data_IF_341676383842
#
_entry.id   IF_341676383842
#
_cell.length_a   1.000
_cell.length_b   1.000
_cell.length_c   1.000
_cell.angle_alpha   90.00
_cell.angle_beta   90.00
_cell.angle_gamma   90.00
#
_symmetry.space_group_name_H-M   'P 1'
#
loop_
_entity.id
_entity.type
_entity.pdbx_description
1 polymer ?
#
# COMPACT_ATOMS: atom_id res chain seq x y z
N UNK A 1 -6.75 21.78 4.87
CA UNK A 1 -6.00 20.75 6.17
C UNK A 1 -7.41 20.32 6.81
N UNK A 2 -7.67 19.30 7.39
CA UNK A 2 -8.78 18.77 8.32
C UNK A 2 -7.89 18.35 9.97
N UNK A 3 -7.70 19.09 10.28
CA UNK A 3 -6.62 19.46 11.55
C UNK A 3 -6.55 18.40 12.78
N UNK A 4 -8.02 17.92 12.68
CA UNK A 4 -9.08 17.37 13.66
C UNK A 4 -9.82 15.89 13.62
N UNK A 5 -9.00 15.20 12.71
CA UNK A 5 -9.42 13.77 12.30
C UNK A 5 -8.45 13.40 13.25
N UNK A 6 -7.02 13.70 13.15
CA UNK A 6 -6.19 12.87 14.30
C UNK A 6 -6.12 13.14 15.80
N UNK A 7 -6.70 14.19 16.01
CA UNK A 7 -7.03 14.18 17.30
C UNK A 7 -8.45 13.78 17.32
N UNK A 8 -9.64 13.70 16.80
CA UNK A 8 -11.05 13.24 16.85
C UNK A 8 -10.83 11.99 17.31
N UNK A 9 -9.96 11.09 16.26
CA UNK A 9 -9.71 9.46 16.76
C UNK A 9 -8.88 9.10 18.07
N UNK A 10 -7.96 10.25 18.56
CA UNK A 10 -7.36 9.41 19.82
C UNK A 10 -8.04 10.20 20.71
N UNK A 11 -9.22 11.13 20.47
CA UNK A 11 -9.97 11.26 21.97
C UNK A 11 -11.24 10.53 21.98
N UNK A 12 -11.41 9.86 21.02
CA UNK A 12 -12.34 8.83 20.91
C UNK A 12 -11.87 7.41 21.02
N UNK A 13 -11.01 7.45 21.16
CA UNK A 13 -10.18 6.53 21.91
C UNK A 13 -10.17 6.56 24.03
N UNK A 14 -10.25 7.54 24.21
CA UNK A 14 -10.22 7.82 25.37
C UNK A 14 -8.69 8.28 25.74
N UNK A 15 -7.82 8.59 24.64
CA UNK A 15 -6.82 9.04 25.00
C UNK A 15 -6.25 10.49 25.58
N UNK A 16 -6.06 10.77 26.22
CA UNK A 16 -5.52 12.07 26.28
C UNK A 16 -4.91 13.28 25.51
N UNK A 17 -5.47 14.67 25.45
CA UNK A 17 -4.23 15.17 24.23
C UNK A 17 -4.40 16.16 24.42
N UNK A 18 -3.39 17.23 24.31
CA UNK A 18 -3.13 18.61 25.26
C UNK A 18 -2.90 18.71 23.02
N UNK A 19 -3.01 20.19 22.62
CA UNK A 19 -2.55 20.40 21.09
C UNK A 19 -1.94 22.22 21.85
N UNK A 20 -0.96 22.59 20.63
CA UNK A 20 -0.87 23.33 21.17
C UNK A 20 0.53 24.09 21.99
N UNK A 21 1.14 23.00 22.19
CA UNK A 21 2.02 22.39 23.34
C UNK A 21 3.10 23.01 23.02
N UNK A 22 3.36 23.93 22.15
CA UNK A 22 4.72 24.69 21.57
C UNK A 22 5.85 23.34 20.90
N UNK A 23 6.23 23.82 19.57
CA UNK A 23 7.10 23.08 18.67
C UNK A 23 8.63 22.66 19.57
N UNK A 24 8.86 23.73 20.65
CA UNK A 24 10.21 23.48 21.46
C UNK A 24 10.14 22.23 22.37
N UNK A 25 8.72 21.56 22.28
CA UNK A 25 8.35 20.72 22.98
C UNK A 25 9.25 19.28 22.66
N UNK A 26 9.41 19.45 20.97
CA UNK A 26 9.98 18.12 20.30
C UNK A 26 11.83 18.28 20.41
N UNK A 27 11.83 19.91 20.62
CA UNK A 27 13.25 19.51 20.54
C UNK A 27 14.16 18.98 21.17
N UNK A 28 15.16 18.79 20.62
CA UNK A 28 16.70 17.47 21.57
C UNK A 28 16.57 17.86 22.83
N UNK A 29 16.66 16.99 23.40
CA UNK A 29 16.69 16.61 25.04
C UNK A 29 15.82 17.64 25.68
N UNK A 30 14.73 17.84 25.54
CA UNK A 30 13.29 18.30 26.45
C UNK A 30 12.52 17.18 27.06
N UNK A 31 12.17 16.08 26.43
CA UNK A 31 11.74 14.87 26.27
C UNK A 31 12.49 13.85 25.75
N UNK A 32 12.28 12.81 26.60
CA UNK A 32 13.40 11.79 25.97
C UNK A 32 12.13 10.13 25.86
N UNK A 33 12.44 9.39 24.56
CA UNK A 33 11.86 8.11 24.78
C UNK A 33 12.06 7.05 25.41
N UNK A 34 10.03 7.04 26.18
CA UNK A 34 9.83 6.37 27.32
C UNK A 34 10.06 7.21 28.74
N UNK A 35 10.05 8.31 28.74
CA UNK A 35 9.95 9.04 29.73
C UNK A 35 8.18 8.71 30.46
N UNK A 36 8.38 9.06 31.55
CA UNK A 36 7.01 8.85 31.99
C UNK A 36 6.33 10.44 32.30
N UNK A 37 5.76 11.11 31.54
CA UNK A 37 4.85 12.37 31.69
C UNK A 37 3.17 12.23 32.17
N UNK A 38 3.10 13.41 33.01
CA UNK A 38 1.86 13.26 33.18
C UNK A 38 0.42 14.39 32.87
N UNK A 39 -0.22 14.56 32.70
CA UNK A 39 -0.92 15.71 31.90
C UNK A 39 -2.33 16.16 33.44
N UNK A 40 -2.13 17.08 33.04
CA UNK A 40 -3.31 17.76 34.16
C UNK A 40 -3.79 19.29 33.36
N UNK A 41 -5.15 19.04 33.44
CA UNK A 41 -5.83 19.97 32.61
C UNK A 41 -4.79 20.27 30.90
N UNK A 42 -4.38 21.80 30.74
CA UNK A 42 -3.84 22.04 29.95
C UNK A 42 -1.86 21.81 30.21
N UNK A 43 -1.77 21.46 31.19
CA UNK A 43 -0.69 21.31 31.83
C UNK A 43 0.58 19.81 31.40
N UNK A 44 1.20 19.91 30.71
CA UNK A 44 2.53 18.35 30.73
C UNK A 44 3.44 18.79 32.03
N UNK A 45 3.28 17.90 32.38
CA UNK A 45 4.44 17.66 33.88
C UNK A 45 5.21 16.61 33.57
N UNK A 46 6.35 16.91 34.64
CA UNK A 46 7.90 16.42 34.60
C UNK A 46 7.63 16.06 35.91
N UNK A 47 7.08 15.18 37.04
CA UNK A 47 7.01 15.03 38.21
C UNK A 47 5.94 16.52 38.84
N UNK A 48 6.49 17.59 39.83
CA UNK A 48 5.18 18.38 39.79
C UNK A 48 5.91 19.42 38.86
N UNK A 49 7.08 19.21 38.03
CA UNK A 49 6.86 20.75 36.87
C UNK A 49 6.68 20.66 35.77
N UNK A 50 5.90 22.03 35.96
CA UNK A 50 5.35 21.56 34.22
C UNK A 50 6.24 22.37 33.35
N UNK A 51 6.88 21.19 32.34
CA UNK A 51 7.27 21.74 30.65
C UNK A 51 6.91 22.07 29.52
N UNK A 52 5.59 22.21 29.40
CA UNK A 52 5.15 22.44 28.45
C UNK A 52 3.40 22.87 28.90
N UNK A 53 2.62 23.74 28.29
CA UNK A 53 1.25 23.89 28.46
C UNK A 53 0.54 24.25 26.97
N UNK A 54 -0.57 23.52 27.00
CA UNK A 54 -1.17 23.92 25.63
C UNK A 54 -3.09 23.79 26.14
N UNK A 55 -3.81 23.29 24.62
CA UNK A 55 -5.50 23.19 25.40
C UNK A 55 -5.44 21.70 25.23
N UNK A 56 -6.44 21.46 26.30
CA UNK A 56 -6.47 19.97 26.70
C UNK A 56 -8.12 19.83 25.71
N UNK A 57 -7.44 18.84 24.57
CA UNK A 57 -8.84 18.76 23.55
C UNK A 57 -9.72 17.61 24.59
N UNK A 58 -10.97 18.48 24.24
CA UNK A 58 -11.80 17.51 24.44
C UNK A 58 -13.12 16.80 23.66
N UNK A 59 -13.76 16.21 24.14
CA UNK A 59 -14.61 15.47 22.32
C UNK A 59 -15.70 16.71 22.13
N UNK A 60 -16.04 17.75 22.74
CA UNK A 60 -17.03 18.88 22.41
C UNK A 60 -15.99 19.25 21.62
N UNK A 61 -14.70 20.22 22.34
CA UNK A 61 -13.89 21.24 21.39
C UNK A 61 -13.58 20.36 20.08
N UNK A 62 -13.74 18.99 19.86
CA UNK A 62 -13.43 18.86 18.81
C UNK A 62 -14.28 18.86 17.67
N UNK A 63 -16.04 18.57 18.58
CA UNK A 63 -17.10 18.85 17.97
C UNK A 63 -17.28 19.69 16.85
N UNK A 64 -16.69 20.86 18.20
CA UNK A 64 -17.19 22.00 17.86
C UNK A 64 -15.79 22.16 16.32
N UNK A 65 -14.48 22.43 16.37
CA UNK A 65 -13.67 22.66 15.95
C UNK A 65 -13.62 21.72 14.48
N UNK A 66 -14.65 20.74 14.08
CA UNK A 66 -15.24 19.91 12.97
C UNK A 66 -16.42 20.96 12.51
N UNK A 67 -17.44 20.88 13.31
CA UNK A 67 -18.60 21.67 12.78
C UNK A 67 -18.11 23.34 12.48
N UNK A 68 -16.96 23.52 12.80
CA UNK A 68 -16.42 24.80 12.16
C UNK A 68 -15.32 24.61 10.92
N UNK A 69 -14.64 23.64 10.74
CA UNK A 69 -14.40 22.84 9.49
C UNK A 69 -15.06 22.85 8.42
N UNK A 70 -16.43 22.59 8.93
CA UNK A 70 -17.70 21.67 7.91
C UNK A 70 -17.79 23.28 7.72
N UNK A 71 -18.45 23.93 7.96
CA UNK A 71 -18.40 25.34 7.75
C UNK A 71 -17.94 26.18 6.85
N UNK A 72 -16.69 25.91 6.60
CA UNK A 72 -15.72 26.40 6.28
C UNK A 72 -15.16 25.59 5.04
N UNK A 73 -15.87 24.65 5.06
CA UNK A 73 -15.27 23.25 4.05
C UNK A 73 -15.95 24.45 2.29
N UNK A 74 -16.72 24.93 2.10
CA UNK A 74 -17.28 25.18 0.42
C UNK A 74 -16.51 26.27 0.33
N UNK A 75 -15.93 27.01 0.94
CA UNK A 75 -14.27 27.57 0.48
C UNK A 75 -13.80 27.19 0.42
N UNK A 76 -12.94 26.58 0.71
CA UNK A 76 -11.40 25.61 0.73
C UNK A 76 -12.01 24.78 -0.33
N UNK A 77 -13.01 23.99 -0.46
CA UNK A 77 -13.40 23.04 -1.83
C UNK A 77 -13.42 23.87 -3.01
N UNK A 78 -14.11 24.95 -3.38
CA UNK A 78 -13.93 25.89 -3.91
C UNK A 78 -12.72 26.58 -4.75
N UNK A 79 -11.92 26.67 -3.91
CA UNK A 79 -10.52 26.79 -3.89
C UNK A 79 -9.97 25.58 -4.39
N UNK A 80 -9.94 24.58 -3.70
CA UNK A 80 -9.23 23.39 -4.30
C UNK A 80 -9.49 23.19 -5.66
N UNK A 81 -10.73 23.11 -6.19
CA UNK A 81 -11.56 23.02 -7.63
C UNK A 81 -11.01 24.17 -8.50
N UNK A 82 -11.32 25.35 -8.09
CA UNK A 82 -10.39 26.54 -8.98
C UNK A 82 -8.84 26.06 -9.55
N UNK A 83 -7.82 25.72 -8.47
CA UNK A 83 -7.00 25.40 -8.12
C UNK A 83 -6.90 24.13 -8.98
N UNK A 84 -7.30 22.51 -9.26
CA UNK A 84 -7.33 21.81 -9.76
C UNK A 84 -7.57 22.01 -11.03
N UNK A 85 -8.07 22.97 -11.41
CA UNK A 85 -8.82 23.45 -13.10
C UNK A 85 -7.80 24.10 -13.79
N UNK A 86 -6.85 25.21 -12.99
CA UNK A 86 -5.92 25.74 -13.42
C UNK A 86 -4.70 24.77 -13.62
N UNK A 87 -4.23 24.12 -12.76
CA UNK A 87 -3.42 23.03 -13.31
C UNK A 87 -3.64 21.81 -14.42
N UNK A 88 -4.96 21.70 -14.41
CA UNK A 88 -5.17 20.69 -15.45
C UNK A 88 -4.90 21.14 -16.69
N UNK A 89 -5.18 22.64 -16.80
CA UNK A 89 -4.85 23.79 -18.06
C UNK A 89 -3.19 23.30 -18.37
N UNK A 90 -2.32 23.31 -17.40
CA UNK A 90 -1.00 23.40 -17.25
C UNK A 90 -0.43 22.16 -17.44
N UNK A 91 -1.05 21.10 -17.36
CA UNK A 91 -0.44 19.57 -17.28
C UNK A 91 -1.32 18.78 -18.40
N UNK A 92 -1.96 19.27 -19.10
CA UNK A 92 -2.51 18.32 -20.54
C UNK A 92 -1.74 17.46 -21.10
N UNK A 93 -0.65 17.74 -21.16
CA UNK A 93 0.05 16.82 -21.47
C UNK A 93 0.22 15.54 -21.35
N UNK A 94 -0.42 15.44 -19.45
CA UNK A 94 -0.09 13.59 -19.01
C UNK A 94 -1.49 13.30 -19.76
N UNK A 95 -2.43 13.51 -20.62
CA UNK A 95 -3.22 12.96 -21.40
C UNK A 95 -2.62 12.56 -22.66
N UNK A 96 -1.73 13.54 -23.07
CA UNK A 96 -0.96 13.26 -24.63
C UNK A 96 -0.03 12.38 -24.71
N UNK A 97 0.46 12.02 -25.95
CA UNK A 97 1.52 11.29 -25.93
C UNK A 97 2.42 11.39 -26.35
N UNK A 98 2.39 12.79 -25.33
CA UNK A 98 3.92 13.81 -25.06
C UNK A 98 4.66 13.15 -23.99
N UNK A 99 4.02 12.43 -23.37
CA UNK A 99 5.10 12.18 -21.82
C UNK A 99 6.06 11.38 -22.14
N UNK A 100 7.82 11.95 -22.03
CA UNK A 100 8.71 11.01 -22.56
C UNK A 100 8.75 10.58 -21.32
N UNK A 101 8.46 9.05 -21.55
CA UNK A 101 8.73 7.73 -20.28
C UNK A 101 10.11 7.40 -20.61
N UNK A 102 10.83 7.39 -19.40
CA UNK A 102 12.07 6.74 -19.50
C UNK A 102 12.00 5.16 -20.21
N UNK A 103 13.24 4.77 -20.65
CA UNK A 103 13.15 3.43 -20.81
C UNK A 103 13.41 2.69 -19.19
N UNK A 104 12.97 1.61 -19.02
CA UNK A 104 13.42 0.37 -18.16
C UNK A 104 13.38 -0.78 -18.59
N UNK A 105 14.18 -1.08 -17.57
CA UNK A 105 14.47 -3.08 -17.88
C UNK A 105 13.46 -3.81 -17.16
N UNK A 106 12.50 -3.48 -16.55
CA UNK A 106 11.81 -4.09 -16.05
C UNK A 106 10.29 -4.74 -17.04
N UNK A 107 10.28 -5.37 -17.04
CA UNK A 107 8.78 -5.80 -18.13
C UNK A 107 7.96 -6.02 -18.16
N UNK A 108 7.08 -4.81 -18.65
CA UNK A 108 5.56 -4.70 -18.11
C UNK A 108 4.39 -5.30 -19.06
N UNK A 109 5.03 -6.10 -20.07
CA UNK A 109 4.22 -6.01 -21.44
C UNK A 109 3.29 -6.90 -20.92
N UNK A 110 1.49 -6.94 -21.23
CA UNK A 110 1.58 -8.20 -20.56
C UNK A 110 0.97 -8.58 -19.28
N UNK A 111 1.51 -8.24 -18.54
CA UNK A 111 1.40 -8.66 -16.87
C UNK A 111 0.98 -7.82 -16.22
N UNK A 112 0.18 -7.65 -14.88
CA UNK A 112 -0.08 -6.74 -14.23
C UNK A 112 1.10 -6.47 -13.33
N UNK A 113 0.47 -4.40 -12.79
CA UNK A 113 1.39 -3.82 -11.80
C UNK A 113 0.52 -3.61 -10.84
N UNK A 114 1.55 -4.14 -9.29
CA UNK A 114 0.78 -3.60 -7.91
C UNK A 114 2.06 -2.62 -7.20
N UNK A 115 1.33 -1.41 -7.45
CA UNK A 115 1.64 0.12 -7.07
C UNK A 115 1.65 -0.39 -5.36
N UNK A 116 2.42 -0.19 -4.48
CA UNK A 116 2.42 0.16 -3.26
C UNK A 116 2.69 1.67 -2.84
N UNK A 117 2.09 2.42 -2.04
CA UNK A 117 2.17 3.59 -1.31
C UNK A 117 1.89 3.36 -0.06
N UNK A 118 2.81 4.00 1.34
CA UNK A 118 2.33 4.07 1.87
C UNK A 118 0.96 5.15 2.49
N UNK A 119 0.25 4.76 1.94
CA UNK A 119 -0.82 5.35 2.53
C UNK A 119 -2.32 4.50 3.68
N UNK A 120 -3.00 4.93 4.05
CA UNK A 120 -4.11 4.49 5.36
C UNK A 120 -4.18 2.96 4.72
N UNK A 121 -4.08 2.19 5.41
CA UNK A 121 -4.64 0.62 5.52
C UNK A 121 -3.46 -0.33 4.74
N UNK A 122 -2.69 -0.06 4.10
CA UNK A 122 -1.44 -0.28 3.02
C UNK A 122 -1.17 -2.03 3.47
N UNK A 123 -0.95 -2.11 4.79
CA UNK A 123 -0.44 -3.25 5.57
C UNK A 123 -1.52 -4.31 5.33
N UNK A 124 -2.45 -4.15 5.78
CA UNK A 124 -4.33 -4.92 5.59
C UNK A 124 -4.36 -5.22 4.52
N UNK A 125 -4.48 -4.27 3.45
CA UNK A 125 -4.66 -4.61 1.69
C UNK A 125 -3.36 -5.24 1.14
N UNK A 126 -1.99 -5.16 1.78
CA UNK A 126 -1.12 -6.19 1.19
C UNK A 126 -1.24 -7.24 1.58
N UNK A 127 -1.28 -7.59 2.77
CA UNK A 127 -1.46 -8.82 3.34
C UNK A 127 -2.59 -9.43 2.60
N UNK A 128 -3.88 -9.20 2.14
CA UNK A 128 -5.24 -9.65 1.45
C UNK A 128 -4.58 -9.90 -0.09
N UNK A 129 -4.23 -8.97 -0.60
CA UNK A 129 -3.73 -9.16 -2.15
C UNK A 129 -2.37 -10.57 -1.77
N UNK A 130 -1.93 -10.75 -0.74
CA UNK A 130 -1.02 -12.13 -0.74
C UNK A 130 -1.54 -13.62 -1.86
N UNK A 131 -2.37 -14.06 -2.42
CA UNK A 131 -3.27 -14.77 -2.98
C UNK A 131 -2.92 -14.32 -4.71
N UNK A 132 -3.17 -12.76 -4.74
CA UNK A 132 -3.10 -12.27 -5.98
C UNK A 132 -1.49 -12.37 -6.37
N UNK A 133 -1.01 -11.79 -5.65
CA UNK A 133 0.71 -11.98 -5.85
C UNK A 133 1.16 -12.92 -6.08
N UNK A 134 0.98 -14.34 -5.31
CA UNK A 134 1.48 -15.27 -5.88
C UNK A 134 1.02 -15.83 -7.42
N UNK A 135 -0.56 -15.64 -7.66
CA UNK A 135 -1.38 -16.04 -8.42
C UNK A 135 -0.66 -15.49 -10.26
N UNK A 136 -0.70 -14.12 -9.80
CA UNK A 136 -0.52 -13.46 -10.79
C UNK A 136 1.50 -12.58 -11.18
N UNK A 137 1.87 -12.97 -10.18
CA UNK A 137 3.35 -12.35 -10.27
C UNK A 137 3.21 -11.25 -10.75
N UNK A 138 2.46 -10.15 -10.11
CA UNK A 138 2.58 -9.27 -11.03
C UNK A 138 3.66 -8.44 -10.89
N UNK A 139 4.31 -6.71 -11.28
CA UNK A 139 5.49 -6.35 -11.42
C UNK A 139 5.48 -5.38 -10.00
N UNK A 140 6.14 -6.05 -9.01
CA UNK A 140 6.17 -5.15 -8.03
C UNK A 140 6.56 -3.60 -7.37
N UNK A 141 5.86 -2.63 -7.77
CA UNK A 141 6.55 -1.24 -7.56
C UNK A 141 6.24 -0.66 -6.48
N UNK A 142 7.41 -0.26 -5.35
CA UNK A 142 7.19 0.57 -4.50
C UNK A 142 7.53 1.84 -4.86
N UNK A 143 6.37 3.06 -4.31
CA UNK A 143 6.26 4.24 -4.60
C UNK A 143 7.61 4.61 -3.15
N UNK A 144 8.25 5.35 -3.27
CA UNK A 144 9.20 5.56 -2.13
C UNK A 144 8.76 4.53 -0.84
N UNK A 145 8.88 4.82 0.09
CA UNK A 145 8.76 3.95 1.40
C UNK A 145 7.73 2.96 1.07
N UNK A 146 6.68 2.64 0.22
CA UNK A 146 6.29 1.58 -0.32
C UNK A 146 7.10 0.62 -0.41
N UNK A 147 8.13 0.49 -1.07
CA UNK A 147 9.53 -0.47 -1.20
C UNK A 147 9.52 -1.08 -0.25
N UNK A 148 9.63 -0.49 1.06
CA UNK A 148 10.07 -1.15 2.25
C UNK A 148 8.69 -1.78 3.16
N UNK A 149 7.78 -1.29 2.65
CA UNK A 149 5.80 -1.94 2.58
C UNK A 149 6.38 -3.16 2.21
N UNK A 150 6.16 -3.58 0.83
CA UNK A 150 6.57 -4.56 -0.15
C UNK A 150 7.62 -5.89 0.71
N UNK A 151 8.65 -5.16 1.12
CA UNK A 151 10.19 -5.96 1.78
C UNK A 151 9.08 -6.53 3.00
N UNK A 152 8.44 -5.72 3.84
CA UNK A 152 8.08 -6.14 5.20
C UNK A 152 7.21 -7.25 4.96
N UNK A 153 6.27 -7.33 3.96
CA UNK A 153 5.14 -7.86 3.65
C UNK A 153 5.86 -9.59 3.20
N UNK A 154 7.40 -9.73 2.87
CA UNK A 154 7.99 -10.70 2.35
C UNK A 154 7.82 -10.82 1.49
N UNK A 155 8.32 -10.22 0.28
CA UNK A 155 8.00 -9.68 -1.24
C UNK A 155 9.48 -8.87 -1.15
N UNK A 156 9.91 -9.00 -2.57
CA UNK A 156 11.05 -8.24 -3.41
C UNK A 156 10.42 -7.17 -4.32
N UNK A 157 10.61 -6.02 -4.00
CA UNK A 157 10.11 -5.11 -5.24
C UNK A 157 11.30 -5.17 -6.45
N UNK A 158 10.36 -5.01 -7.82
CA UNK A 158 11.59 -4.79 -9.05
C UNK A 158 11.44 -3.70 -9.26
N UNK A 159 10.75 -2.82 -8.72
CA UNK A 159 11.06 -1.28 -9.20
C UNK A 159 10.45 -0.44 -8.26
N UNK A 160 11.55 0.51 -7.48
CA UNK A 160 11.07 1.36 -6.87
C UNK A 160 10.95 3.00 -7.43
N UNK A 161 9.80 3.67 -7.35
CA UNK A 161 9.52 5.13 -8.07
C UNK A 161 9.59 6.13 -7.13
N UNK A 162 9.82 7.02 -7.10
CA UNK A 162 9.82 7.84 -6.33
C UNK A 162 10.93 9.04 -5.87
N UNK A 163 10.89 10.52 -5.33
CA UNK A 163 11.78 11.82 -4.84
C UNK A 163 13.15 10.62 -3.67
N UNK A 164 12.59 9.34 -3.46
CA UNK A 164 13.65 8.48 -2.92
C UNK A 164 13.70 9.39 -0.68
N UNK A 165 13.18 10.56 -0.51
CA UNK A 165 12.96 10.73 0.98
C UNK A 165 12.97 9.80 1.97
N UNK A 166 11.75 8.80 1.61
CA UNK A 166 11.41 8.00 2.42
C UNK A 166 11.25 6.40 2.53
N UNK A 167 12.24 6.26 1.55
CA UNK A 167 12.63 4.68 1.11
C UNK A 167 13.86 4.57 1.94
N UNK A 168 14.23 3.17 2.25
CA UNK A 168 14.91 3.04 2.91
C UNK A 168 16.16 2.33 1.94
N UNK A 169 18.10 2.48 2.98
CA UNK A 169 19.22 2.49 1.81
C UNK A 169 18.81 0.59 1.34
N UNK A 170 18.23 0.13 2.61
CA UNK A 170 17.87 -1.31 2.10
C UNK A 170 17.28 -1.67 1.13
N UNK A 171 16.23 -1.04 0.92
CA UNK A 171 15.43 -1.13 -0.62
C UNK A 171 16.16 -0.70 -1.38
N UNK A 172 16.72 0.37 -1.22
CA UNK A 172 17.26 1.07 -2.29
C UNK A 172 18.48 -0.25 -2.92
N UNK A 173 18.83 -0.82 -2.33
CA UNK A 173 20.34 -2.25 -2.47
C UNK A 173 19.88 -2.99 -2.47
N UNK A 174 18.17 -3.71 -2.73
CA UNK A 174 17.23 -4.72 -2.93
C UNK A 174 17.55 -5.11 -4.03
N UNK A 175 18.57 -4.48 -5.17
CA UNK A 175 18.57 -4.99 -6.59
C UNK A 175 17.02 -4.39 -7.53
N UNK A 176 16.19 -4.05 -6.71
CA UNK A 176 15.00 -3.52 -7.95
C UNK A 176 15.57 -2.32 -8.24
N UNK A 177 14.93 -1.72 -10.28
CA UNK A 177 15.36 -0.81 -11.08
C UNK A 177 14.72 0.31 -10.01
N UNK A 178 15.70 1.12 -10.21
CA UNK A 178 14.87 2.67 -9.16
C UNK A 178 14.82 3.87 -10.08
N UNK A 179 14.14 4.46 -10.15
CA UNK A 179 13.26 5.56 -11.04
C UNK A 179 13.17 6.72 -10.19
N UNK A 180 13.82 7.90 -10.34
CA UNK A 180 14.11 8.99 -9.70
C UNK A 180 13.11 9.47 -10.25
N UNK A 181 11.79 10.23 -9.14
CA UNK A 181 11.06 11.26 -9.97
C UNK A 181 12.26 12.83 -10.10
N UNK A 182 11.61 13.20 -11.14
CA UNK A 182 12.07 14.48 -10.86
C UNK A 182 11.43 16.06 -11.17
N UNK A 183 11.48 16.98 -10.84
CA UNK A 183 10.47 18.16 -11.79
C UNK A 183 10.48 18.10 -12.76
N UNK A 184 9.92 19.16 -13.55
CA UNK A 184 10.10 19.49 -15.06
C UNK A 184 11.08 20.16 -15.58
N UNK A 185 11.69 21.08 -14.56
CA UNK A 185 12.93 21.65 -14.87
C UNK A 185 13.97 20.91 -14.79
N UNK A 186 14.02 19.66 -13.96
CA UNK A 186 14.91 18.61 -13.77
C UNK A 186 15.78 18.45 -12.78
N UNK A 187 15.17 18.88 -11.73
CA UNK A 187 15.47 18.94 -10.14
C UNK A 187 14.90 18.22 -9.62
N UNK A 188 16.21 17.00 -8.83
CA UNK A 188 16.16 15.60 -8.30
C UNK A 188 15.99 15.32 -7.54
N UNK A 189 15.47 15.98 -6.28
CA UNK A 189 16.06 15.69 -4.66
C UNK A 189 17.00 14.44 -4.61
N UNK A 190 15.95 13.42 -4.54
CA UNK A 190 16.85 12.46 -3.99
C UNK A 190 18.01 11.56 -5.20
N UNK A 191 17.93 12.21 -6.12
CA UNK A 191 19.27 11.67 -7.10
C UNK A 191 20.89 11.75 -6.29
N UNK A 192 21.05 12.98 -5.75
CA UNK A 192 22.45 12.47 -4.80
C UNK A 192 22.21 11.42 -3.52
N UNK A 193 21.41 11.11 -3.19
CA UNK A 193 21.28 9.97 -2.55
C UNK A 193 21.46 8.48 -2.93
N UNK A 194 20.71 8.34 -4.13
CA UNK A 194 20.77 7.62 -5.38
C UNK A 194 22.46 7.37 -5.90
N UNK A 195 23.19 8.21 -6.51
CA UNK A 195 24.54 8.15 -6.73
C UNK A 195 24.98 7.53 -5.52
N UNK A 196 24.66 8.46 -4.56
CA UNK A 196 25.98 7.97 -3.20
C UNK A 196 25.96 7.25 -2.72
N UNK A 197 24.90 5.91 -2.98
CA UNK A 197 24.32 4.80 -2.90
C UNK A 197 25.61 3.76 -3.79
N UNK A 198 25.58 4.64 -5.39
CA UNK A 198 26.46 3.78 -6.69
C UNK A 198 25.62 2.91 -7.42
N UNK A 199 24.03 2.93 -6.75
CA UNK A 199 22.88 2.46 -7.23
C UNK A 199 22.30 3.16 -8.88
N UNK A 200 22.31 2.14 -10.02
CA UNK A 200 21.93 2.11 -11.34
C UNK A 200 20.58 2.99 -11.09
N UNK A 201 20.48 3.96 -11.72
CA UNK A 201 18.41 4.78 -11.65
C UNK A 201 18.34 5.42 -13.23
N UNK A 202 17.21 5.88 -13.39
CA UNK A 202 16.97 6.23 -14.74
C UNK A 202 15.86 7.25 -13.74
N UNK A 203 16.01 8.57 -14.02
CA UNK A 203 15.44 9.90 -14.09
C UNK A 203 14.42 9.99 -15.00
N UNK A 204 13.02 10.55 -13.85
CA UNK A 204 11.49 10.66 -14.98
C UNK A 204 11.42 12.20 -14.67
N UNK A 205 11.62 12.93 -15.15
CA UNK A 205 11.31 14.34 -15.07
C UNK A 205 9.65 14.41 -15.85
N UNK A 206 8.96 14.65 -14.70
CA UNK A 206 7.06 14.73 -15.05
C UNK A 206 6.40 15.81 -13.74
N UNK A 207 5.37 15.99 -13.96
CA UNK A 207 4.59 16.64 -13.04
C UNK A 207 3.32 15.52 -12.61
N UNK A 208 3.29 15.77 -11.65
CA UNK A 208 2.17 15.07 -10.69
C UNK A 208 2.86 14.94 -9.11
N UNK A 209 2.40 13.39 -8.76
CA UNK A 209 2.94 13.05 -7.64
C UNK A 209 3.81 11.53 -7.83
N UNK A 210 4.66 11.13 -6.97
CA UNK A 210 5.06 9.94 -7.31
C UNK A 210 4.48 8.65 -7.85
N UNK A 211 3.08 8.53 -6.77
CA UNK A 211 2.14 7.88 -7.39
C UNK A 211 1.54 7.66 -8.38
N UNK A 212 1.45 8.60 -8.75
CA UNK A 212 0.76 9.15 -10.49
C UNK A 212 2.26 8.48 -11.42
N UNK A 213 3.23 8.96 -11.27
CA UNK A 213 4.10 8.63 -12.24
C UNK A 213 4.76 6.92 -11.74
N UNK A 214 4.31 6.77 -10.90
CA UNK A 214 3.98 4.92 -11.00
C UNK A 214 3.52 4.46 -12.46
N UNK A 215 1.88 4.98 -11.97
CA UNK A 215 0.65 4.74 -12.71
C UNK A 215 1.34 4.84 -13.99
N UNK A 216 1.50 5.91 -14.62
CA UNK A 216 1.89 6.74 -16.13
C UNK A 216 3.34 5.61 -16.66
N UNK A 217 4.23 5.21 -16.29
CA UNK A 217 5.24 4.29 -16.21
C UNK A 217 4.66 3.03 -16.78
N UNK A 218 3.87 2.30 -15.94
CA UNK A 218 3.38 0.76 -15.92
C UNK A 218 1.87 0.97 -17.29
N UNK A 219 1.82 2.23 -17.45
CA UNK A 219 0.73 2.02 -18.45
C UNK A 219 1.35 2.00 -19.69
N UNK A 220 2.12 3.01 -19.81
CA UNK A 220 3.29 3.34 -21.18
C UNK A 220 3.96 2.26 -21.63
N UNK A 221 4.44 1.56 -20.56
CA UNK A 221 5.15 0.28 -20.37
C UNK A 221 4.48 -0.98 -21.23
N UNK A 222 2.98 -0.65 -21.05
CA UNK A 222 2.22 -1.87 -21.34
C UNK A 222 1.47 -3.10 -20.70
N UNK A 223 1.60 -2.41 -18.78
CA UNK A 223 0.86 -3.29 -18.07
C UNK A 223 -0.68 -3.28 -18.42
N UNK A 224 -0.85 -5.11 -18.13
CA UNK A 224 -2.04 -5.26 -18.59
C UNK A 224 -2.93 -4.72 -17.56
N UNK A 225 -2.70 -4.59 -16.57
CA UNK A 225 -3.71 -4.06 -15.43
C UNK A 225 -2.69 -3.44 -14.18
N UNK A 226 -3.70 -2.35 -13.84
CA UNK A 226 -3.08 -1.46 -12.49
C UNK A 226 -3.58 -1.78 -11.25
N UNK A 227 -3.02 -2.44 -10.14
CA UNK A 227 -3.58 -2.47 -8.82
C UNK A 227 -2.61 -1.68 -7.65
N UNK A 228 -3.88 -0.62 -7.26
CA UNK A 228 -2.98 0.21 -6.55
C UNK A 228 -3.81 -0.04 -4.66
N UNK A 229 -2.41 -0.04 -3.66
CA UNK A 229 -2.72 -0.46 -2.60
C UNK A 229 -2.07 1.29 -2.30
N UNK A 230 -2.42 1.60 -0.70
CA UNK A 230 -2.36 2.33 -0.16
C UNK A 230 -2.54 3.91 -0.95
N UNK A 231 -2.94 3.87 -1.80
CA UNK A 231 -3.37 5.36 -3.11
C UNK A 231 -3.87 6.16 -2.46
N UNK A 232 -3.30 7.56 -2.47
CA UNK A 232 -4.36 9.06 -1.91
C UNK A 232 -5.47 8.84 -2.78
N UNK A 233 -6.74 8.43 -3.19
CA UNK A 233 -8.04 8.83 -4.28
C UNK A 233 -8.80 9.94 -3.37
N UNK A 234 -8.54 9.74 -2.19
CA UNK A 234 -10.19 10.75 -1.86
C UNK A 234 -9.73 12.36 -1.39
N UNK A 235 -11.08 12.98 -1.58
CA UNK A 235 -10.89 14.70 -1.38
C UNK A 235 -10.35 14.56 -0.04
N UNK A 236 -10.67 14.26 0.65
CA UNK A 236 -10.60 14.08 2.16
C UNK A 236 -8.72 14.26 2.32
N UNK A 237 -8.78 13.25 1.37
CA UNK A 237 -6.94 12.96 2.18
C UNK A 237 -6.03 14.00 1.46
N UNK A 238 -6.32 14.88 -0.06
CA UNK A 238 -6.17 15.66 -0.91
C UNK A 238 -5.74 16.76 0.36
N UNK A 239 -6.87 17.20 0.84
CA UNK A 239 -7.01 18.51 1.91
C UNK A 239 -6.51 18.79 3.05
N UNK A 240 -6.06 16.90 3.83
CA UNK A 240 -5.62 16.64 4.87
C UNK A 240 -4.06 16.44 4.73
N UNK A 241 -3.54 16.38 3.87
CA UNK A 241 -1.83 16.90 3.29
C UNK A 241 -1.59 18.61 2.68
N UNK A 242 -3.19 19.39 2.64
CA UNK A 242 -2.81 20.46 2.26
C UNK A 242 -2.62 21.34 0.68
N UNK A 243 -2.53 19.68 0.13
CA UNK A 243 -2.42 19.93 -1.36
C UNK A 243 -3.64 21.19 -1.87
N UNK A 244 -2.80 22.30 -2.82
CA UNK A 244 -3.70 23.22 -2.91
C UNK A 244 -4.82 22.64 -4.51
N UNK A 245 -4.29 21.33 -5.00
CA UNK A 245 -5.01 20.41 -6.28
C UNK A 245 -4.77 18.62 -6.34
N UNK A 246 -5.57 18.46 -7.00
CA UNK A 246 -5.22 16.94 -7.98
C UNK A 246 -5.22 16.68 -8.90
N UNK A 247 -5.13 17.77 -9.68
CA UNK A 247 -5.17 17.82 -11.11
C UNK A 247 -3.97 16.24 -11.70
N UNK A 248 -2.97 16.39 -11.25
CA UNK A 248 -2.25 15.35 -11.83
C UNK A 248 -2.87 13.86 -11.95
N UNK A 249 -3.19 13.97 -10.43
CA UNK A 249 -4.35 12.80 -9.86
C UNK A 249 -5.30 12.35 -11.12
N UNK A 250 -5.79 13.30 -11.17
CA UNK A 250 -7.23 13.09 -12.11
C UNK A 250 -6.63 12.77 -13.00
N UNK A 251 -6.10 13.78 -14.08
CA UNK A 251 -5.54 13.60 -15.61
C UNK A 251 -5.17 11.83 -15.50
N UNK A 252 -3.76 11.29 -14.53
CA UNK A 252 -3.35 10.01 -14.80
C UNK A 252 -4.80 9.23 -14.84
N UNK A 253 -5.84 9.30 -13.41
CA UNK A 253 -6.49 8.08 -12.94
C UNK A 253 -7.66 8.43 -14.75
N UNK A 254 -7.68 9.68 -15.01
CA UNK A 254 -8.35 9.69 -16.62
C UNK A 254 -7.63 8.28 -17.71
N UNK A 255 -6.28 8.53 -17.56
CA UNK A 255 -5.52 8.01 -18.64
C UNK A 255 -5.90 6.54 -18.23
N UNK A 256 -5.35 6.34 -16.80
CA UNK A 256 -5.26 4.60 -16.70
C UNK A 256 -6.30 3.77 -15.98
N UNK A 257 -7.35 4.81 -16.03
CA UNK A 257 -8.69 4.51 -15.17
C UNK A 257 -9.28 3.11 -15.96
N UNK A 258 -9.34 2.77 -16.98
CA UNK A 258 -9.78 1.44 -17.63
C UNK A 258 -8.59 -0.07 -17.54
N UNK A 259 -7.51 0.16 -16.72
CA UNK A 259 -6.54 -0.76 -16.35
C UNK A 259 -6.45 -0.30 -14.82
N UNK A 260 -7.25 0.26 -13.92
CA UNK A 260 -6.91 0.79 -12.77
C UNK A 260 -7.52 0.21 -11.93
N UNK A 261 -7.12 -0.36 -11.22
CA UNK A 261 -8.13 -1.05 -9.98
C UNK A 261 -7.54 -0.55 -8.14
N UNK A 262 -8.28 -0.33 -7.48
CA UNK A 262 -8.23 -0.22 -6.21
C UNK A 262 -7.82 -1.70 -5.43
N UNK A 263 -6.76 -1.69 -4.35
CA UNK A 263 -6.55 -3.20 -3.91
C UNK A 263 -7.59 -3.58 -2.77
N UNK A 264 -8.89 -2.54 -2.40
CA UNK A 264 -9.79 -2.70 -1.24
C UNK A 264 -10.75 -3.73 -2.47
N UNK A 265 -11.03 -3.22 -3.89
CA UNK A 265 -11.66 -3.58 -4.70
C UNK A 265 -11.17 -5.25 -5.24
N UNK A 266 -9.93 -5.26 -5.17
CA UNK A 266 -9.46 -6.94 -5.95
C UNK A 266 -9.67 -7.74 -4.41
N UNK A 267 -9.40 -7.29 -3.25
CA UNK A 267 -9.60 -8.18 -1.93
C UNK A 267 -10.19 -8.60 -1.86
N UNK A 268 -11.74 -7.55 -2.08
CA UNK A 268 -13.05 -8.31 -1.95
C UNK A 268 -13.68 -9.10 -2.94
N UNK A 269 -13.00 -9.56 -4.17
CA UNK A 269 -13.16 -10.36 -5.77
C UNK A 269 -12.17 -11.08 -5.13
N UNK A 270 -10.97 -10.90 -4.69
CA UNK A 270 -10.16 -12.42 -4.50
C UNK A 270 -10.56 -13.45 -3.08
N UNK A 271 -11.34 -14.06 -3.23
CA UNK A 271 -12.29 -14.84 -2.09
C UNK A 271 -11.19 -16.00 -1.93
N UNK A 272 -10.64 -16.57 -0.62
CA UNK A 272 -9.88 -17.75 -0.91
C UNK A 272 -10.10 -18.80 -1.43
N UNK A 273 -9.85 -19.10 -2.42
CA UNK A 273 -9.89 -20.61 -3.05
C UNK A 273 -9.07 -21.10 -2.14
N UNK A 274 -10.32 -22.78 -1.73
CA UNK A 274 -9.66 -24.06 -1.34
C UNK A 274 -8.30 -24.21 -2.17
N UNK A 275 -7.39 -24.44 -1.30
CA UNK A 275 -6.41 -24.68 -2.05
C UNK A 275 -5.98 -26.23 -2.32
N UNK A 276 -5.76 -26.41 -3.79
CA UNK A 276 -5.52 -27.91 -3.84
C UNK A 276 -5.20 -28.45 -3.14
N UNK A 277 -3.69 -28.14 -1.93
CA UNK A 277 -3.25 -29.07 -1.09
C UNK A 277 -4.85 -29.56 -0.13
N UNK A 278 -5.30 -28.44 0.29
CA UNK A 278 -6.61 -28.60 1.48
C UNK A 278 -7.54 -29.69 0.72
N UNK A 279 -7.38 -29.75 -0.56
CA UNK A 279 -8.76 -30.72 -1.43
C UNK A 279 -8.19 -32.02 -1.37
N UNK A 280 -6.72 -32.01 -1.51
CA UNK A 280 -5.95 -33.54 -1.42
C UNK A 280 -5.79 -33.88 0.07
N UNK A 281 -6.13 -33.02 1.03
CA UNK A 281 -6.10 -33.56 2.34
C UNK A 281 -7.10 -34.42 2.69
N UNK A 282 -8.39 -33.45 1.81
CA UNK A 282 -9.83 -33.81 2.36
C UNK A 282 -9.60 -35.23 1.39
N UNK A 283 -9.25 -35.53 0.19
CA UNK A 283 -9.32 -37.05 -0.67
C UNK A 283 -8.70 -37.84 0.54
N UNK A 284 -7.50 -37.17 0.60
CA UNK A 284 -6.80 -38.64 1.32
C UNK A 284 -7.51 -38.77 2.84
N UNK A 285 -7.60 -38.13 3.44
CA UNK A 285 -8.96 -38.49 4.54
C UNK A 285 -10.01 -39.25 4.46
N UNK A 286 -10.41 -39.07 3.10
CA UNK A 286 -11.90 -39.69 2.91
C UNK A 286 -11.34 -41.39 2.54
N UNK A 287 -9.92 -41.47 1.94
CA UNK A 287 -9.41 -42.89 1.46
C UNK A 287 -9.10 -43.47 2.48
N UNK A 288 -8.67 -43.11 3.59
CA UNK A 288 -8.02 -43.61 4.83
C UNK A 288 -9.39 -44.15 5.27
N UNK A 289 -10.26 -42.96 5.69
CA UNK A 289 -11.81 -43.39 6.02
C UNK A 289 -12.49 -44.61 5.88
N UNK A 290 -12.55 -44.75 4.01
CA UNK A 290 -13.13 -45.25 3.17
C UNK A 290 -12.08 -47.01 4.16
N UNK A 291 -11.03 -46.62 3.49
CA UNK A 291 -9.85 -48.05 4.33
C UNK A 291 -10.13 -48.74 5.40
N UNK A 292 -10.68 -47.72 6.16
CA UNK A 292 -11.00 -48.30 7.73
C UNK A 292 -12.44 -48.77 7.68
N UNK A 293 -12.69 -48.05 7.21
CA UNK A 293 -14.19 -48.62 7.44
C UNK A 293 -14.45 -49.71 6.59
N UNK A 294 -13.82 -50.59 5.23
CA UNK A 294 -13.63 -51.91 4.55
C UNK A 294 -13.41 -52.64 5.58
N UNK A 295 -12.10 -52.28 6.01
CA UNK A 295 -11.22 -53.53 6.62
C UNK A 295 -12.09 -53.71 8.46
N UNK A 296 -12.89 -52.68 9.14
CA UNK A 296 -13.47 -53.22 10.05
C UNK A 296 -15.35 -53.75 9.92
N UNK A 297 -15.38 -54.31 8.15
CA UNK A 297 -16.61 -54.97 7.99
C UNK A 297 -16.70 -56.29 7.48
N UNK A 298 -17.47 -57.48 7.87
CA UNK A 298 -16.64 -58.43 6.80
C UNK A 298 -17.09 -58.51 5.14
N UNK A 299 -18.04 -57.65 4.42
CA UNK A 299 -17.90 -57.47 3.36
C UNK A 299 -16.92 -56.97 2.65
N UNK A 300 -16.75 -55.63 3.82
CA UNK A 300 -15.15 -55.14 3.21
C UNK A 300 -13.87 -55.95 2.87
N UNK A 301 -13.54 -56.43 3.90
CA UNK A 301 -12.29 -57.26 4.16
C UNK A 301 -12.61 -58.02 2.77
N UNK A 302 -13.64 -59.00 2.33
CA UNK A 302 -14.15 -59.88 1.01
C UNK A 302 -13.79 -58.82 0.06
N UNK A 303 -13.90 -58.14 0.15
CA UNK A 303 -13.93 -57.29 -1.39
C UNK A 303 -12.30 -56.70 -1.29
N UNK A 304 -12.06 -56.38 -0.08
CA UNK A 304 -10.10 -56.16 -0.85
C UNK A 304 -9.35 -57.67 -0.80
N UNK A 305 -9.87 -58.76 -0.14
CA UNK A 305 -9.19 -59.82 -0.83
C UNK A 305 -9.60 -60.13 -2.41
N UNK A 306 -10.71 -59.43 -2.98
CA UNK A 306 -10.33 -59.88 -3.98
C UNK A 306 -9.97 -58.86 -5.05
N UNK A 307 -9.64 -57.47 -4.64
CA UNK A 307 -9.13 -56.51 -5.12
C UNK A 307 -7.43 -57.03 -5.26
N UNK A 308 -6.85 -57.07 -3.67
CA UNK A 308 -5.96 -58.09 -3.73
C UNK A 308 -5.38 -59.32 -4.77
N UNK A 309 -6.16 -60.42 -4.81
CA UNK A 309 -6.20 -61.38 -5.67
C UNK A 309 -6.14 -60.52 -7.31
N UNK A 310 -6.79 -59.86 -7.49
CA UNK A 310 -6.74 -59.19 -8.85
C UNK A 310 -5.18 -58.38 -9.47
N UNK A 311 -4.48 -57.73 -8.60
CA UNK A 311 -3.35 -56.81 -8.73
C UNK A 311 -2.17 -57.98 -8.19
N UNK A 312 -1.97 -59.48 -7.90
CA UNK A 312 -1.26 -59.98 -7.46
C UNK A 312 -1.65 -60.99 -8.90
N UNK A 313 -2.54 -60.96 -9.43
CA UNK A 313 -2.66 -61.99 -11.00
C UNK A 313 -2.30 -60.80 -12.39
N UNK A 314 -2.42 -59.38 -12.12
CA UNK A 314 -1.91 -58.57 -12.56
C UNK A 314 -0.43 -58.32 -12.71
N UNK A 315 0.31 -58.49 -11.55
CA UNK A 315 1.82 -58.31 -11.37
C UNK A 315 2.38 -59.67 -11.76
N UNK A 316 1.43 -61.09 -11.73
CA UNK A 316 2.74 -62.66 -11.98
C UNK A 316 2.03 -62.12 -13.39
N UNK A 317 1.15 -61.08 -14.49
CA UNK A 317 1.16 -61.48 -15.73
C UNK A 317 2.21 -60.45 -16.38
N UNK A 318 2.78 -59.10 -15.57
CA UNK A 318 4.00 -58.61 -15.70
C UNK A 318 5.19 -58.72 -15.89
N UNK A 319 5.44 -60.27 -15.29
CA UNK A 319 6.52 -60.49 -14.64
C UNK A 319 6.94 -61.71 -15.61
N UNK A 320 6.15 -62.10 -16.35
CA UNK A 320 6.13 -63.47 -17.33
C UNK A 320 6.47 -62.40 -18.89
#
# INVERSE_FOLDING_TARGET
>A
AYPNLGPGIIVSAGIPLIDDAGEELFAAGHVEEGEELALDGGDLLRGDTVIASGTMQTRISIDEAMASAESGMTEVLADFVANTVEYIQKDSDLLDDGLVVPQVRTPFEGRHALIVVRGYHYKEDLAMLRPYIREHRPVLIGVDGGADAIMEAGHRPDMIVGDMDSVSDRALLSGAEIVVHAYRDGRAPGLARVQQLEVEHVVFPATGTSEDIAMLLADDKGAQLIVAVGTHDTLIEFLDKGRKGMASTFLTRLRVGSKLLDAKGVSLLYRQRIGTGQLMLLALAGVIALGAAMSATAAGQTAFGLIAAQFDGFFQWLGN
#
